data_IF_176057378911
#
_entry.id   IF_176057378911
#
_cell.length_a   1.000
_cell.length_b   1.000
_cell.length_c   1.000
_cell.angle_alpha   90.00
_cell.angle_beta   90.00
_cell.angle_gamma   90.00
#
_symmetry.space_group_name_H-M   'P 1'
#
loop_
_entity.id
_entity.type
_entity.pdbx_description
1 polymer ?
#
# COMPACT_ATOMS: atom_id res chain seq x y z
N UNK A 1 13.48 -3.42 0.97
CA UNK A 1 15.33 -3.07 1.22
C UNK A 1 16.09 -4.29 1.04
N UNK A 2 15.85 -5.63 2.37
CA UNK A 2 16.72 -6.49 2.26
C UNK A 2 16.03 -7.78 1.11
N UNK A 3 14.72 -7.46 0.74
CA UNK A 3 14.42 -8.66 0.42
C UNK A 3 14.88 -7.97 -1.65
N UNK A 4 15.42 -7.29 -1.47
CA UNK A 4 15.76 -6.44 -3.13
C UNK A 4 13.96 -6.22 -3.48
N UNK A 5 13.06 -5.58 -2.75
CA UNK A 5 11.54 -5.59 -3.50
C UNK A 5 12.19 -3.84 -3.67
N UNK A 6 11.45 -3.06 -5.18
CA UNK A 6 11.90 -2.19 -5.26
C UNK A 6 10.21 -1.00 -4.65
N UNK A 7 9.84 -0.62 -3.37
CA UNK A 7 9.00 -0.14 -3.20
C UNK A 7 9.46 1.64 -2.75
N UNK A 8 9.08 2.30 -3.94
CA UNK A 8 9.88 3.62 -4.30
C UNK A 8 9.42 4.45 -2.88
N UNK A 9 8.33 4.24 -2.71
CA UNK A 9 7.93 6.01 -1.60
C UNK A 9 7.43 5.07 0.07
N UNK A 10 7.74 3.43 0.06
CA UNK A 10 7.84 2.77 0.98
C UNK A 10 6.26 2.31 1.55
N UNK A 11 5.40 2.60 0.37
CA UNK A 11 3.85 2.56 0.44
C UNK A 11 3.24 1.25 1.25
N UNK A 12 3.96 -0.16 1.11
CA UNK A 12 3.66 -0.97 1.62
C UNK A 12 4.14 -0.88 2.99
N UNK A 13 5.48 -0.73 3.48
CA UNK A 13 5.72 -0.51 4.68
C UNK A 13 4.68 0.16 5.74
N UNK A 14 4.53 1.79 5.21
CA UNK A 14 3.66 2.82 5.95
C UNK A 14 2.23 2.31 5.68
N UNK A 15 1.32 2.11 4.78
CA UNK A 15 0.44 2.36 4.33
C UNK A 15 -0.22 0.45 4.73
N UNK A 16 0.22 -0.24 3.96
CA UNK A 16 0.09 -1.86 4.53
C UNK A 16 0.10 -2.55 5.74
N UNK A 17 1.58 -2.50 6.43
CA UNK A 17 1.60 -2.60 7.38
C UNK A 17 0.91 -2.18 8.82
N UNK A 18 1.27 -1.07 8.82
CA UNK A 18 1.32 0.32 9.78
C UNK A 18 -0.82 -0.11 10.02
N UNK A 19 -1.50 -0.21 8.68
CA UNK A 19 -2.91 -0.43 8.60
C UNK A 19 -2.73 -1.07 8.79
N UNK A 20 -2.73 -2.37 8.61
CA UNK A 20 -3.00 -4.08 9.07
C UNK A 20 -2.68 -3.88 10.70
N UNK A 21 -1.97 -3.26 11.08
CA UNK A 21 -1.61 -3.03 12.80
C UNK A 21 -2.11 -2.04 13.06
N UNK A 22 -2.69 -1.29 12.94
CA UNK A 22 -3.72 0.01 13.65
C UNK A 22 -5.30 -0.90 13.31
N UNK A 23 -4.94 -1.79 12.55
CA UNK A 23 -6.69 -2.34 12.72
C UNK A 23 -6.67 -3.51 13.64
N UNK A 24 -5.76 -4.32 13.96
CA UNK A 24 -5.84 -5.29 14.56
C UNK A 24 -5.79 -4.26 16.11
N UNK A 25 -4.80 -3.31 16.31
CA UNK A 25 -4.59 -2.59 17.27
C UNK A 25 -6.38 -2.71 18.10
N UNK A 26 -6.74 -1.67 17.10
CA UNK A 26 -8.39 -2.17 17.78
C UNK A 26 -9.02 -3.34 18.41
N UNK A 27 -8.96 -4.15 18.12
CA UNK A 27 -9.35 -5.65 18.08
C UNK A 27 -8.28 -5.50 19.99
N UNK A 28 -7.32 -5.53 20.05
CA UNK A 28 -6.70 -5.11 21.33
C UNK A 28 -6.95 -3.98 22.14
N UNK A 29 -7.04 -2.97 22.05
CA UNK A 29 -7.38 -1.69 23.07
C UNK A 29 -8.61 -0.76 22.60
N UNK A 30 -9.58 -1.46 22.21
CA UNK A 30 -10.86 -0.65 21.73
C UNK A 30 -11.36 -0.64 23.46
N UNK A 31 -11.41 0.89 24.10
CA UNK A 31 -12.28 1.69 25.15
C UNK A 31 -13.29 2.24 24.79
N UNK A 32 -14.35 1.52 25.57
CA UNK A 32 -15.79 2.38 24.80
C UNK A 32 -16.10 3.63 25.49
N UNK A 33 -16.59 4.64 24.90
CA UNK A 33 -16.93 5.86 24.44
C UNK A 33 -18.26 6.03 24.39
N UNK A 34 -18.92 5.06 23.90
CA UNK A 34 -20.24 5.84 23.39
C UNK A 34 -21.26 4.88 23.09
N UNK A 35 -22.34 4.64 24.08
CA UNK A 35 -23.14 3.71 24.78
C UNK A 35 -23.90 2.67 23.55
N UNK A 36 -24.68 1.77 24.06
CA UNK A 36 -25.03 0.60 23.10
C UNK A 36 -24.37 0.22 21.86
N UNK A 37 -24.14 -1.19 22.24
CA UNK A 37 -23.61 -2.16 21.84
C UNK A 37 -22.05 -2.18 21.54
N UNK A 38 -21.56 -2.35 22.91
CA UNK A 38 -19.91 -1.87 23.19
C UNK A 38 -19.39 -3.01 22.33
N UNK A 39 -18.73 -2.97 21.38
CA UNK A 39 -17.30 -3.59 21.37
C UNK A 39 -16.13 -3.01 22.54
N UNK A 40 -15.29 -3.96 23.21
CA UNK A 40 -14.28 -3.50 23.84
C UNK A 40 -13.37 -4.60 23.35
N UNK A 41 -12.19 -4.18 23.43
CA UNK A 41 -10.85 -4.71 22.78
C UNK A 41 -10.62 -6.38 23.78
N UNK A 42 -9.56 -6.78 23.55
CA UNK A 42 -9.11 -8.15 24.40
C UNK A 42 -8.37 -7.42 25.31
N UNK A 43 -7.81 -6.22 25.84
CA UNK A 43 -6.99 -5.99 27.27
C UNK A 43 -8.10 -5.30 28.04
N UNK A 44 -9.28 -5.13 27.50
CA UNK A 44 -10.10 -4.20 28.28
C UNK A 44 -11.62 -5.11 28.65
N UNK A 45 -11.57 -6.63 28.53
CA UNK A 45 -12.60 -7.51 28.58
C UNK A 45 -13.33 -7.91 27.82
N UNK A 46 -13.87 -7.32 26.53
CA UNK A 46 -14.13 -7.78 25.51
C UNK A 46 -13.85 -9.19 24.83
N UNK A 47 -12.77 -9.69 25.26
CA UNK A 47 -12.36 -11.52 24.75
C UNK A 47 -11.53 -11.17 23.66
N UNK A 48 -11.81 -12.53 22.33
CA UNK A 48 -11.21 -12.17 21.66
C UNK A 48 -11.78 -11.95 20.20
N UNK A 49 -13.35 -12.22 20.01
CA UNK A 49 -14.09 -11.43 18.95
C UNK A 49 -13.63 -10.88 18.58
N UNK A 50 -13.69 -9.75 18.91
CA UNK A 50 -13.69 -8.24 18.32
C UNK A 50 -11.75 -8.38 17.18
N UNK A 51 -10.79 -8.85 18.05
CA UNK A 51 -9.41 -9.39 17.17
C UNK A 51 -9.37 -10.21 16.42
N UNK A 52 -10.98 -11.35 16.17
CA UNK A 52 -10.93 -11.66 15.39
C UNK A 52 -11.29 -11.23 14.36
N UNK A 53 -12.37 -10.30 14.17
CA UNK A 53 -13.38 -9.64 13.34
C UNK A 53 -12.54 -8.63 12.64
N UNK A 54 -11.47 -8.21 13.69
CA UNK A 54 -10.04 -7.58 12.86
C UNK A 54 -9.91 -7.79 11.78
N UNK A 55 -9.05 -9.00 12.67
CA UNK A 55 -8.16 -9.63 11.55
C UNK A 55 -9.02 -10.43 10.74
N UNK A 56 -9.94 -10.56 10.28
CA UNK A 56 -10.79 -11.01 9.14
C UNK A 56 -10.79 -9.80 8.12
N UNK A 57 -11.14 -8.84 8.77
CA UNK A 57 -11.06 -7.62 8.05
C UNK A 57 -9.68 -7.01 7.27
N UNK A 58 -9.08 -7.46 7.93
CA UNK A 58 -7.15 -7.20 7.00
C UNK A 58 -6.89 -7.92 6.07
N UNK A 59 -7.38 -9.48 6.18
CA UNK A 59 -7.37 -10.12 5.09
C UNK A 59 -7.95 -10.50 4.20
N UNK A 60 -9.23 -9.70 4.22
CA UNK A 60 -10.17 -9.51 3.42
C UNK A 60 -10.00 -8.55 2.46
N UNK A 61 -9.53 -7.20 3.11
CA UNK A 61 -8.94 -6.24 2.72
C UNK A 61 -7.84 -6.31 1.87
N UNK A 62 -6.46 -6.83 2.33
CA UNK A 62 -5.33 -7.28 1.22
C UNK A 62 -6.04 -8.78 0.21
N UNK A 63 -6.98 -9.74 0.72
CA UNK A 63 -7.08 -10.15 -0.26
C UNK A 63 -7.57 -9.72 -1.60
N UNK A 64 -8.58 -8.24 -1.28
CA UNK A 64 -9.02 -7.82 -2.44
C UNK A 64 -7.88 -6.83 -3.10
N UNK A 65 -7.16 -5.93 -1.91
CA UNK A 65 -6.47 -5.46 -2.87
C UNK A 65 -5.20 -5.75 -3.51
N UNK A 66 -4.48 -6.81 -3.08
CA UNK A 66 -3.48 -7.04 -3.69
C UNK A 66 -4.42 -8.17 -4.96
N UNK A 67 -5.31 -8.94 -4.56
CA UNK A 67 -5.54 -9.70 -5.44
C UNK A 67 -6.45 -9.04 -6.80
N UNK A 68 -7.17 -8.15 -6.60
CA UNK A 68 -7.44 -7.27 -7.20
C UNK A 68 -6.60 -6.74 -8.41
N UNK A 69 -5.51 -6.18 -7.62
CA UNK A 69 -4.42 -4.63 -8.33
C UNK A 69 -3.22 -5.98 -9.10
N UNK A 70 -3.21 -6.89 -8.38
CA UNK A 70 -2.35 -7.77 -8.89
C UNK A 70 -2.81 -8.68 -10.65
N UNK A 71 -3.70 -9.20 -10.35
CA UNK A 71 -4.18 -9.21 -11.49
C UNK A 71 -4.50 -8.40 -12.33
N UNK A 72 -5.23 -6.92 -12.13
CA UNK A 72 -5.49 -6.02 -13.30
C UNK A 72 -3.89 -5.38 -13.41
N UNK A 73 -2.64 -5.27 -12.67
CA UNK A 73 -1.02 -4.97 -13.24
C UNK A 73 -0.78 -6.09 -14.19
N UNK A 74 -1.07 -7.30 -14.29
CA UNK A 74 -0.82 -8.24 -14.53
C UNK A 74 -1.24 -8.63 -16.41
N UNK A 75 -2.51 -8.21 -16.10
CA UNK A 75 -3.08 -7.73 -17.00
C UNK A 75 -2.54 -6.74 -18.24
N UNK A 76 -2.51 -5.53 -17.53
CA UNK A 76 -1.94 -4.46 -18.01
C UNK A 76 -0.87 -4.56 -19.15
N UNK A 77 0.35 -5.16 -18.38
CA UNK A 77 1.73 -6.12 -18.10
C UNK A 77 1.57 -6.59 -19.54
N UNK A 78 0.67 -7.49 -19.36
CA UNK A 78 0.63 -8.36 -21.04
C UNK A 78 -0.10 -7.69 -21.87
N UNK A 79 -0.97 -6.92 -21.77
CA UNK A 79 -1.83 -6.50 -23.14
C UNK A 79 -0.80 -4.99 -23.54
N UNK A 80 -0.85 -4.32 -22.68
CA UNK A 80 -0.13 -2.70 -23.51
C UNK A 80 1.05 -2.49 -22.93
N UNK A 81 1.34 -3.62 -21.70
CA UNK A 81 2.60 -2.77 -21.17
C UNK A 81 2.13 -1.88 -19.61
N UNK A 82 2.69 -2.11 -19.02
CA UNK A 82 3.18 -1.30 -17.56
C UNK A 82 4.26 -0.26 -17.24
N UNK A 83 5.55 -1.04 -17.82
CA UNK A 83 6.53 -0.07 -17.63
C UNK A 83 7.27 0.42 -18.69
N UNK A 84 7.52 1.49 -18.81
CA UNK A 84 7.98 2.38 -19.88
C UNK A 84 9.90 1.52 -20.22
N UNK A 85 9.83 1.75 -21.39
CA UNK A 85 11.04 1.18 -22.54
C UNK A 85 12.53 1.56 -21.04
N UNK A 86 13.26 0.80 -21.43
CA UNK A 86 14.89 1.34 -20.25
C UNK A 86 15.26 2.62 -21.12
N UNK A 87 14.87 2.64 -22.07
CA UNK A 87 15.74 4.27 -22.68
C UNK A 87 14.71 5.12 -21.94
N UNK A 88 13.99 5.19 -22.10
CA UNK A 88 12.90 6.08 -21.74
C UNK A 88 12.85 6.20 -20.06
N UNK A 89 13.36 5.21 -19.38
CA UNK A 89 13.64 4.68 -18.16
C UNK A 89 14.90 6.04 -17.83
N UNK A 90 15.73 5.73 -18.54
CA UNK A 90 17.33 6.24 -18.41
C UNK A 90 17.15 8.32 -18.39
N UNK A 91 16.44 8.21 -19.49
CA UNK A 91 16.12 9.19 -19.93
C UNK A 91 15.58 10.58 -19.17
N UNK A 92 14.22 9.85 -18.60
CA UNK A 92 13.67 10.30 -17.63
C UNK A 92 12.20 10.32 -18.05
N UNK A 93 11.19 10.10 -17.33
CA UNK A 93 9.72 10.41 -18.14
C UNK A 93 9.37 11.77 -18.53
N UNK A 94 9.76 12.78 -17.58
CA UNK A 94 9.35 14.26 -17.57
C UNK A 94 9.47 14.67 -19.10
N UNK A 95 10.21 13.85 -20.26
CA UNK A 95 10.50 14.33 -21.08
C UNK A 95 9.77 13.79 -22.02
N UNK A 96 9.60 12.45 -22.22
CA UNK A 96 9.23 11.42 -22.96
C UNK A 96 7.56 11.36 -23.31
N UNK A 97 6.78 11.52 -21.40
CA UNK A 97 5.39 12.10 -21.41
C UNK A 97 4.95 12.99 -21.42
N UNK A 98 5.73 14.37 -21.05
CA UNK A 98 5.41 15.67 -21.10
C UNK A 98 6.22 16.81 -21.39
N UNK A 99 7.00 16.19 -22.52
CA UNK A 99 7.67 17.34 -23.65
C UNK A 99 8.94 18.61 -22.46
N UNK A 100 8.99 18.25 -21.34
CA UNK A 100 9.26 18.99 -20.59
C UNK A 100 10.42 18.68 -19.89
N UNK A 101 10.95 19.60 -18.45
CA UNK A 101 11.90 18.95 -17.99
C UNK A 101 11.16 19.60 -16.77
N UNK A 102 10.80 18.95 -15.62
CA UNK A 102 10.89 19.30 -14.38
C UNK A 102 11.93 20.41 -13.36
N UNK A 103 12.78 20.30 -13.80
CA UNK A 103 14.13 21.25 -13.50
C UNK A 103 14.73 21.66 -14.93
N UNK A 104 14.84 23.22 -14.66
CA UNK A 104 15.82 23.77 -16.17
C UNK A 104 17.09 23.79 -16.07
N UNK A 105 17.91 23.57 -14.62
CA UNK A 105 19.12 23.68 -14.02
C UNK A 105 20.07 22.04 -13.82
N UNK A 106 18.95 21.21 -14.20
CA UNK A 106 19.45 19.79 -13.25
C UNK A 106 19.40 18.94 -14.07
N UNK A 107 20.43 18.71 -14.99
CA UNK A 107 20.60 17.21 -15.94
C UNK A 107 21.57 16.52 -15.53
N UNK A 108 21.67 15.36 -14.87
CA UNK A 108 22.90 14.76 -14.12
C UNK A 108 23.18 14.20 -15.30
N UNK A 109 22.82 14.34 -16.74
CA UNK A 109 23.51 13.70 -17.85
C UNK A 109 24.24 14.95 -18.48
N UNK A 110 25.39 14.89 -19.05
CA UNK A 110 25.89 15.50 -19.72
C UNK A 110 25.98 14.55 -21.46
N UNK A 111 26.29 15.06 -22.57
CA UNK A 111 26.13 14.22 -23.45
C UNK A 111 27.83 13.05 -23.36
#
# INVERSE_FOLDING_TARGET
>A
EALGIDDPVGAVSVHGVCGAWGTLAVGLFAVNPYGSDSVAGLFYGGGVSQLGVQAIGVLAAFAFAFGVGFLMFKLIHKTIGLRVSRKEELDGLDVHEHGSTAYANFRIYHD
#
